data_IF_965339865961
#
_entry.id   IF_965339865961
#
_cell.length_a   1.000
_cell.length_b   1.000
_cell.length_c   1.000
_cell.angle_alpha   90.00
_cell.angle_beta   90.00
_cell.angle_gamma   90.00
#
_symmetry.space_group_name_H-M   'P 1'
#
loop_
_entity.id
_entity.type
_entity.pdbx_description
1 polymer ?
#
# COMPACT_ATOMS: atom_id res chain seq x y z
N UNK A 1 17.80 10.66 -11.48
CA UNK A 1 16.39 10.76 -12.44
C UNK A 1 15.37 10.44 -11.30
N UNK A 2 14.11 11.31 -10.59
CA UNK A 2 13.17 10.59 -9.86
C UNK A 2 12.44 9.10 -10.07
N UNK A 3 12.44 8.41 -9.58
CA UNK A 3 12.15 6.78 -9.91
C UNK A 3 10.17 6.99 -10.24
N UNK A 4 9.60 7.98 -9.22
CA UNK A 4 8.36 8.24 -9.31
C UNK A 4 7.73 9.24 -10.84
N UNK A 5 8.78 9.95 -10.92
CA UNK A 5 9.13 10.81 -12.39
C UNK A 5 8.85 9.58 -13.46
N UNK A 6 9.96 9.07 -13.69
CA UNK A 6 9.98 7.79 -14.57
C UNK A 6 8.69 7.17 -14.71
N UNK A 7 8.03 6.16 -13.32
CA UNK A 7 7.26 6.00 -13.80
C UNK A 7 6.06 6.31 -14.21
N UNK A 8 5.64 7.68 -13.39
CA UNK A 8 4.61 8.75 -14.33
C UNK A 8 4.45 9.02 -15.89
N UNK A 9 6.02 8.77 -16.36
CA UNK A 9 6.14 9.25 -17.94
C UNK A 9 5.64 8.01 -18.54
N UNK A 10 5.94 6.70 -17.79
CA UNK A 10 6.00 5.29 -18.44
C UNK A 10 4.23 4.91 -18.66
N UNK A 11 3.87 5.44 -17.23
CA UNK A 11 2.23 5.56 -17.48
C UNK A 11 1.81 6.53 -18.20
N UNK A 12 2.06 7.50 -18.61
CA UNK A 12 1.24 8.64 -19.43
C UNK A 12 1.69 7.81 -20.88
N UNK A 13 2.40 7.40 -21.09
CA UNK A 13 3.38 6.76 -22.79
C UNK A 13 2.12 5.21 -22.81
N UNK A 14 1.30 4.55 -22.10
CA UNK A 14 1.05 3.62 -22.04
C UNK A 14 -0.84 4.40 -21.94
N UNK A 15 -1.20 5.37 -21.69
CA UNK A 15 -2.26 5.77 -21.62
C UNK A 15 -2.87 6.37 -23.08
N UNK A 16 -1.63 6.62 -23.99
CA UNK A 16 -1.89 7.65 -25.20
C UNK A 16 -2.68 6.10 -25.98
N UNK A 17 -2.51 5.23 -25.68
CA UNK A 17 -3.06 3.69 -26.31
C UNK A 17 -3.85 3.04 -25.77
N UNK A 18 -4.16 3.43 -24.48
CA UNK A 18 -4.87 2.45 -23.67
C UNK A 18 -6.58 3.13 -23.60
N UNK A 19 -6.05 4.47 -23.40
CA UNK A 19 -7.96 5.68 -22.93
C UNK A 19 -8.07 5.78 -24.19
N UNK A 20 -9.79 5.91 -24.46
CA UNK A 20 -10.23 6.50 -25.32
C UNK A 20 -10.13 8.09 -25.70
N UNK A 21 -9.56 8.41 -26.39
CA UNK A 21 -9.45 9.84 -26.87
C UNK A 21 -9.98 11.32 -26.15
N UNK A 22 -11.87 10.75 -26.21
CA UNK A 22 -12.22 11.91 -25.52
C UNK A 22 -11.87 11.61 -23.43
N UNK A 23 -11.35 10.61 -23.20
CA UNK A 23 -11.12 10.35 -21.82
C UNK A 23 -10.21 10.51 -21.34
N UNK A 24 -8.94 11.00 -22.25
CA UNK A 24 -7.76 11.21 -22.37
C UNK A 24 -7.47 12.12 -21.01
N UNK A 25 -7.85 13.21 -20.92
CA UNK A 25 -7.83 14.56 -20.33
C UNK A 25 -8.32 14.35 -18.83
N UNK A 26 -9.44 13.43 -18.36
CA UNK A 26 -9.69 12.96 -17.05
C UNK A 26 -8.94 11.89 -16.27
N UNK A 27 -8.47 10.79 -17.23
CA UNK A 27 -7.22 9.95 -16.88
C UNK A 27 -5.97 10.77 -16.30
N UNK A 28 -5.22 11.84 -17.15
CA UNK A 28 -4.26 12.30 -16.78
C UNK A 28 -4.60 13.57 -15.86
N UNK A 29 -5.65 14.09 -15.42
CA UNK A 29 -6.10 14.28 -14.25
C UNK A 29 -6.28 13.87 -12.99
N UNK A 30 -6.14 11.97 -12.88
CA UNK A 30 -5.99 11.33 -12.35
C UNK A 30 -4.76 11.12 -11.80
N UNK A 31 -3.45 11.12 -12.73
CA UNK A 31 -2.55 11.05 -12.87
C UNK A 31 -1.44 11.87 -11.78
N UNK A 32 -2.24 13.25 -12.34
CA UNK A 32 -1.96 14.39 -11.30
C UNK A 32 -2.35 14.52 -10.12
N UNK A 33 -3.31 13.78 -9.58
CA UNK A 33 -3.58 13.92 -8.42
C UNK A 33 -2.78 12.41 -7.05
N UNK A 34 -2.87 11.35 -7.95
CA UNK A 34 -1.97 10.59 -7.36
C UNK A 34 0.06 10.36 -7.64
N UNK A 35 0.30 11.63 -8.17
CA UNK A 35 1.67 12.05 -8.67
C UNK A 35 2.86 11.64 -7.83
N UNK A 36 2.81 11.54 -6.04
CA UNK A 36 3.23 11.38 -5.35
C UNK A 36 3.32 10.02 -4.69
N UNK A 37 1.85 9.07 -5.20
CA UNK A 37 1.32 8.14 -4.50
C UNK A 37 1.91 7.09 -4.69
N UNK A 38 3.11 5.89 -4.39
CA UNK A 38 3.96 5.10 -4.88
C UNK A 38 2.86 3.98 -5.27
N UNK A 39 1.96 3.94 -4.34
CA UNK A 39 0.66 2.51 -4.69
C UNK A 39 -0.54 2.82 -5.40
N UNK A 40 -1.17 3.54 -5.74
CA UNK A 40 -1.44 3.94 -6.16
C UNK A 40 -1.00 4.19 -8.17
N UNK A 41 0.35 4.76 -8.46
CA UNK A 41 1.39 4.31 -9.44
C UNK A 41 1.48 3.25 -9.92
N UNK A 42 1.61 2.23 -8.78
CA UNK A 42 1.81 0.91 -9.09
C UNK A 42 0.77 0.16 -9.85
N UNK A 43 -0.93 0.95 -8.83
CA UNK A 43 -2.30 0.16 -9.75
C UNK A 43 -2.29 0.43 -10.81
N UNK A 44 -1.93 1.93 -11.17
CA UNK A 44 -1.94 2.58 -12.76
C UNK A 44 -0.83 1.55 -13.96
N UNK A 45 0.20 1.65 -13.66
CA UNK A 45 1.43 1.31 -14.13
C UNK A 45 0.89 -0.41 -14.27
N UNK A 46 0.26 -1.43 -13.33
CA UNK A 46 0.23 -2.27 -13.41
C UNK A 46 -1.13 -2.79 -14.54
N UNK A 47 -2.34 -1.96 -14.34
CA UNK A 47 -3.05 -1.84 -15.37
C UNK A 47 -3.27 -1.47 -16.97
N UNK A 48 -2.22 -0.43 -16.81
CA UNK A 48 -2.08 0.07 -18.41
C UNK A 48 -1.18 -0.73 -19.02
N UNK A 49 0.26 -1.73 -18.31
CA UNK A 49 0.42 -2.36 -18.89
C UNK A 49 0.19 -3.83 -19.07
N UNK A 50 -1.10 -4.09 -18.57
CA UNK A 50 -1.60 -5.84 -19.02
C UNK A 50 -3.60 -5.25 -18.89
N UNK A 51 -3.72 -4.51 -19.72
CA UNK A 51 -5.74 -4.07 -19.55
C UNK A 51 -6.43 -5.42 -19.37
N UNK A 52 -7.14 -5.27 -18.33
CA UNK A 52 -7.57 -6.96 -18.42
C UNK A 52 -8.52 -7.63 -19.68
N UNK A 53 -9.41 -6.66 -19.91
CA UNK A 53 -10.19 -6.92 -21.03
C UNK A 53 -9.35 -6.94 -23.01
N UNK A 54 -7.89 -6.68 -22.37
CA UNK A 54 -7.28 -6.33 -23.82
C UNK A 54 -8.10 -5.33 -24.84
N UNK A 55 -9.10 -4.28 -24.30
CA UNK A 55 -9.53 -3.34 -24.56
C UNK A 55 -9.35 -1.87 -24.30
N UNK A 56 -9.48 -1.00 -24.62
CA UNK A 56 -9.41 0.62 -24.95
C UNK A 56 -9.89 0.44 -23.32
N UNK A 57 -9.85 1.46 -22.10
CA UNK A 57 -10.06 1.41 -21.19
C UNK A 57 -9.22 2.77 -20.39
N UNK A 58 -9.82 2.96 -19.05
CA UNK A 58 -8.89 3.89 -17.64
C UNK A 58 -9.75 3.92 -16.69
N UNK A 59 -9.04 3.66 -15.68
CA UNK A 59 -9.25 3.94 -14.49
C UNK A 59 -9.84 5.69 -14.29
N UNK A 60 -11.13 5.55 -13.72
CA UNK A 60 -11.81 6.50 -12.98
C UNK A 60 -11.80 6.64 -11.99
N UNK A 61 -11.45 5.93 -10.64
CA UNK A 61 -10.70 5.74 -9.65
C UNK A 61 -10.69 5.11 -8.77
N UNK A 62 -10.08 4.84 -7.90
CA UNK A 62 -9.54 4.01 -6.94
C UNK A 62 -10.92 4.07 -5.65
N UNK A 63 -11.11 2.83 -5.04
CA UNK A 63 -11.45 2.34 -4.04
C UNK A 63 -10.76 1.67 -2.98
N UNK A 64 -10.90 1.95 -1.78
CA UNK A 64 -10.24 1.21 -0.78
C UNK A 64 -11.26 -0.39 -0.15
N UNK A 65 -10.87 -0.87 -0.69
CA UNK A 65 -11.85 -2.45 -0.34
C UNK A 65 -11.25 -2.94 0.90
N UNK A 66 -9.95 -2.93 1.25
CA UNK A 66 -9.68 -3.26 2.81
C UNK A 66 -8.58 -3.13 3.03
N UNK A 67 -8.07 -2.73 4.10
CA UNK A 67 -6.62 -2.15 4.78
C UNK A 67 -5.92 -3.08 5.82
N UNK A 68 -4.95 -3.80 6.03
CA UNK A 68 -4.69 -4.24 7.22
C UNK A 68 -2.95 -4.34 7.03
N UNK A 69 -2.38 -3.80 8.34
CA UNK A 69 -0.96 -3.56 8.52
C UNK A 69 -0.04 -3.35 7.31
N UNK A 70 -0.34 -2.42 6.71
CA UNK A 70 0.57 -2.08 5.48
C UNK A 70 0.15 -2.70 4.23
N UNK A 71 -0.92 -3.48 4.16
CA UNK A 71 -1.53 -3.95 2.86
C UNK A 71 -2.99 -3.60 2.63
N UNK A 72 -3.08 -3.22 1.23
CA UNK A 72 -4.06 -2.98 0.70
C UNK A 72 -4.66 -3.50 -0.26
N UNK A 73 -6.24 -3.56 -0.17
CA UNK A 73 -7.01 -4.13 -1.34
C UNK A 73 -7.56 -3.20 -2.00
N UNK A 74 -7.15 -2.68 -2.90
CA UNK A 74 -7.74 -1.71 -3.55
C UNK A 74 -8.30 -2.62 -4.97
N UNK A 75 -9.66 -1.31 -5.10
CA UNK A 75 -10.28 -1.73 -6.37
C UNK A 75 -10.34 -0.48 -7.83
N UNK A 76 -9.63 -1.07 -8.52
CA UNK A 76 -9.46 0.08 -9.62
C UNK A 76 -10.86 -0.17 -10.38
N UNK A 77 -12.11 1.59 -10.18
CA UNK A 77 -12.73 1.46 -10.88
C UNK A 77 -13.04 1.96 -12.36
N UNK A 78 -13.31 1.40 -13.36
CA UNK A 78 -13.21 1.65 -14.47
C UNK A 78 -14.72 2.30 -15.52
N UNK A 79 -14.25 2.02 -16.95
CA UNK A 79 -16.04 1.74 -17.99
C UNK A 79 -16.30 0.59 -17.83
N UNK A 80 -15.61 -0.66 -17.83
CA UNK A 80 -16.06 -1.82 -18.55
C UNK A 80 -16.52 -2.22 -16.94
N UNK A 81 -15.92 -2.58 -16.05
CA UNK A 81 -15.61 -2.88 -14.68
C UNK A 81 -15.04 -2.33 -13.71
N UNK A 82 -14.28 -3.15 -12.46
CA UNK A 82 -13.87 -2.99 -11.45
C UNK A 82 -13.24 -3.99 -11.11
N UNK A 83 -11.78 -3.78 -10.82
CA UNK A 83 -10.44 -4.66 -10.95
C UNK A 83 -9.94 -4.75 -9.33
N UNK A 84 -9.34 -5.69 -9.00
CA UNK A 84 -8.97 -5.86 -7.38
C UNK A 84 -7.36 -6.15 -7.42
N UNK A 85 -6.98 -5.20 -6.89
CA UNK A 85 -5.16 -5.46 -6.45
C UNK A 85 -5.10 -5.36 -5.37
N UNK A 86 -3.90 -6.56 -4.65
CA UNK A 86 -3.46 -6.48 -3.21
C UNK A 86 -2.11 -5.61 -3.92
N UNK A 87 -1.86 -4.60 -2.93
CA UNK A 87 -0.20 -3.86 -2.68
C UNK A 87 -0.09 -3.41 -1.63
N UNK A 88 1.19 -3.34 -1.34
CA UNK A 88 2.14 -3.85 -0.31
C UNK A 88 3.25 -2.40 -0.70
N UNK A 89 4.42 -2.63 0.17
CA UNK A 89 5.70 -1.80 0.05
C UNK A 89 6.35 -3.17 -1.04
N UNK A 90 5.77 -4.29 -0.77
CA UNK A 90 7.02 -5.40 -1.61
C UNK A 90 6.81 -5.46 -3.46
N UNK A 91 5.21 -5.28 -3.26
CA UNK A 91 4.54 -5.18 -4.86
C UNK A 91 3.06 -5.20 -4.94
N UNK A 92 3.04 -5.55 -6.09
CA UNK A 92 1.14 -5.48 -6.61
C UNK A 92 0.65 -6.89 -7.40
N UNK A 93 0.16 -7.14 -6.84
CA UNK A 93 -0.99 -8.05 -7.22
C UNK A 93 -2.58 -8.43 -7.98
N UNK A 94 -2.61 -8.87 -8.77
CA UNK A 94 -3.95 -8.94 -10.01
C UNK A 94 -4.57 -9.56 -9.49
N UNK A 95 -5.65 -9.13 -8.61
CA UNK A 95 -7.19 -10.53 -8.28
C UNK A 95 -8.50 -10.68 -9.14
N UNK A 96 -7.95 -10.34 -10.26
CA UNK A 96 -9.96 -10.54 -11.21
C UNK A 96 -10.68 -8.93 -11.20
N UNK A 97 -11.35 -9.98 -11.73
CA UNK A 97 -12.38 -8.59 -11.46
C UNK A 97 -13.54 -8.75 -10.49
N UNK A 98 -14.45 -7.65 -9.81
CA UNK A 98 -15.21 -7.88 -8.83
C UNK A 98 -16.14 -8.31 -9.32
N UNK A 99 -16.57 -8.36 -11.12
CA UNK A 99 -18.05 -8.69 -11.47
C UNK A 99 -18.15 -10.73 -11.17
N UNK A 100 -16.84 -11.27 -10.91
CA UNK A 100 -16.62 -12.64 -10.34
C UNK A 100 -16.89 -13.08 -9.20
N UNK A 101 -16.62 -12.26 -8.57
CA UNK A 101 -16.55 -12.14 -6.90
C UNK A 101 -15.90 -13.16 -6.13
N UNK A 102 -14.99 -13.52 -6.60
CA UNK A 102 -13.64 -14.04 -6.11
C UNK A 102 -12.85 -13.41 -5.60
N UNK A 103 -12.42 -14.08 -3.85
CA UNK A 103 -11.48 -13.40 -3.54
C UNK A 103 -10.87 -15.02 -2.69
N UNK A 104 -9.23 -15.13 -2.66
CA UNK A 104 -8.98 -16.22 -1.93
C UNK A 104 -9.56 -15.97 -0.40
N UNK A 105 -9.61 -17.54 0.16
CA UNK A 105 -10.35 -17.28 1.36
C UNK A 105 -9.10 -16.84 2.42
N UNK A 106 -7.69 -17.46 2.20
CA UNK A 106 -7.09 -16.36 3.23
C UNK A 106 -6.82 -14.76 3.19
N UNK A 107 -6.86 -14.27 2.21
CA UNK A 107 -7.76 -13.04 2.09
C UNK A 107 -8.30 -12.62 2.37
N UNK A 108 -9.53 -12.95 2.52
CA UNK A 108 -10.85 -12.80 3.14
C UNK A 108 -10.69 -12.76 4.79
N UNK A 109 -10.44 -13.86 5.35
CA UNK A 109 -10.03 -13.94 6.34
C UNK A 109 -8.74 -12.82 6.59
N UNK A 110 -8.01 -12.39 5.93
CA UNK A 110 -6.96 -11.33 6.35
C UNK A 110 -7.47 -9.84 6.35
N UNK A 111 -8.76 -9.57 5.63
CA UNK A 111 -9.32 -8.24 5.74
C UNK A 111 -10.29 -8.75 6.82
N UNK A 112 -10.94 -9.15 7.27
CA UNK A 112 -11.79 -9.36 8.02
C UNK A 112 -13.28 -9.54 7.56
N UNK A 113 -12.96 -10.17 6.23
CA UNK A 113 -14.61 -10.76 5.29
C UNK A 113 -15.17 -12.19 5.55
N UNK A 114 -16.35 -12.48 6.62
CA UNK A 114 -16.80 -13.21 7.21
C UNK A 114 -16.79 -14.74 6.40
N UNK A 115 -17.02 -14.62 4.68
CA UNK A 115 -17.57 -15.33 3.75
C UNK A 115 -17.30 -14.52 2.19
N UNK A 116 -17.10 -15.55 1.70
CA UNK A 116 -16.71 -15.03 0.08
C UNK A 116 -18.40 -14.91 -0.11
N UNK A 117 -19.87 -15.20 0.02
CA UNK A 117 -20.89 -14.62 -0.29
C UNK A 117 -20.97 -12.90 0.07
N UNK A 118 -20.33 -12.71 1.46
CA UNK A 118 -20.54 -11.61 2.33
C UNK A 118 -19.55 -10.35 0.84
N UNK A 119 -18.86 -10.77 0.80
CA UNK A 119 -17.74 -9.80 0.01
C UNK A 119 -18.26 -9.69 -1.04
N UNK A 120 -18.75 -10.77 -2.02
CA UNK A 120 -19.69 -10.72 -2.96
C UNK A 120 -20.62 -10.20 -2.88
N UNK A 121 -21.28 -9.73 -2.06
CA UNK A 121 -22.56 -8.39 -1.44
C UNK A 121 -22.10 -7.32 -1.89
N UNK A 122 -21.43 -7.32 -0.53
CA UNK A 122 -20.49 -5.86 -0.36
C UNK A 122 -19.97 -5.13 -1.73
N UNK A 123 -19.29 -5.78 -2.48
CA UNK A 123 -18.53 -5.24 -3.69
C UNK A 123 -19.64 -5.25 -4.54
N UNK A 124 -20.58 -5.76 -4.97
CA UNK A 124 -22.12 -5.51 -6.06
C UNK A 124 -22.21 -3.80 -5.68
N UNK A 125 -21.95 -3.26 -4.40
CA UNK A 125 -22.11 -1.76 -4.29
C UNK A 125 -20.68 -1.44 -3.83
N UNK A 126 -19.98 -1.09 -4.90
CA UNK A 126 -18.45 -0.93 -5.10
C UNK A 126 -18.53 0.65 -4.73
N UNK A 127 -19.48 1.69 -4.96
CA UNK A 127 -19.89 2.74 -4.13
C UNK A 127 -19.84 3.12 -3.06
N UNK A 128 -19.80 2.14 -2.20
CA UNK A 128 -20.31 2.32 -0.51
C UNK A 128 -18.58 2.29 0.04
N UNK A 129 -17.93 1.68 -0.97
CA UNK A 129 -16.11 1.72 -0.09
C UNK A 129 -15.74 3.22 -0.53
N UNK A 130 -14.93 3.64 0.73
CA UNK A 130 -13.90 5.12 0.64
C UNK A 130 -13.52 5.17 -0.90
N UNK A 131 -13.35 5.91 -1.15
CA UNK A 131 -12.68 6.59 -2.86
C UNK A 131 -11.49 6.58 -1.69
N UNK A 132 -10.33 5.78 -2.55
CA UNK A 132 -9.24 6.19 -2.45
C UNK A 132 -8.27 7.90 -2.40
N UNK A 133 -7.43 8.08 -0.88
CA UNK A 133 -6.68 9.01 -1.41
C UNK A 133 -5.48 8.69 -1.08
N UNK A 134 -4.60 9.99 -1.88
CA UNK A 134 -3.38 9.78 -1.56
C UNK A 134 -2.78 9.69 0.11
N UNK A 135 -2.12 8.72 0.24
CA UNK A 135 -1.41 8.46 1.14
C UNK A 135 -0.55 9.28 2.15
N UNK A 136 -0.09 10.27 1.19
CA UNK A 136 0.22 11.31 1.90
C UNK A 136 -0.02 12.44 2.77
N UNK A 137 -1.08 12.33 1.93
CA UNK A 137 -2.40 13.14 2.96
C UNK A 137 -2.85 13.12 4.31
N UNK A 138 -2.51 11.71 4.59
CA UNK A 138 -3.18 10.90 5.56
C UNK A 138 -2.62 10.92 6.74
N UNK A 139 -2.66 11.83 7.88
CA UNK A 139 -1.73 11.71 8.92
C UNK A 139 -1.86 10.57 9.74
N UNK A 140 -3.04 9.90 9.97
CA UNK A 140 -2.92 8.86 10.93
C UNK A 140 -2.62 7.54 10.60
N UNK A 141 -1.87 7.13 9.23
CA UNK A 141 -0.70 6.61 8.68
C UNK A 141 0.75 7.06 8.82
N UNK A 142 1.16 5.43 9.23
CA UNK A 142 2.50 5.73 8.82
C UNK A 142 3.34 6.26 7.67
N UNK A 143 3.88 6.90 7.31
CA UNK A 143 4.82 6.83 6.01
C UNK A 143 5.83 6.10 5.41
N UNK A 144 6.50 5.23 5.94
CA UNK A 144 6.64 4.68 5.57
C UNK A 144 5.76 2.96 5.29
N UNK A 145 5.28 2.20 6.11
CA UNK A 145 4.36 0.99 5.56
C UNK A 145 3.19 1.06 5.53
N UNK A 146 2.64 2.31 5.75
CA UNK A 146 1.04 2.95 5.67
C UNK A 146 0.48 1.61 6.44
N UNK A 147 1.05 1.34 7.88
CA UNK A 147 0.04 0.66 8.92
C UNK A 147 -0.84 2.29 9.60
N UNK A 148 -2.34 1.60 9.91
CA UNK A 148 -3.08 2.38 10.20
C UNK A 148 -3.03 3.10 11.84
N UNK A 149 -3.27 4.13 12.38
CA UNK A 149 -3.30 4.52 13.56
C UNK A 149 -3.90 2.97 14.28
N UNK A 150 -3.40 2.58 15.68
CA UNK A 150 -3.59 1.22 16.06
C UNK A 150 -3.36 -0.15 15.10
N UNK A 151 -3.11 -0.03 14.52
CA UNK A 151 -2.32 -1.10 13.42
C UNK A 151 -1.19 -1.54 13.94
N UNK A 152 -0.23 -2.61 13.87
CA UNK A 152 0.95 -3.18 13.85
C UNK A 152 1.30 -2.79 12.74
N UNK A 153 2.71 -2.41 12.91
CA UNK A 153 3.67 -1.96 11.62
C UNK A 153 3.61 -3.36 10.76
N UNK A 154 4.35 -3.52 9.63
CA UNK A 154 4.87 -4.12 8.27
C UNK A 154 6.34 -4.68 9.11
N UNK A 155 6.87 -5.51 9.43
CA UNK A 155 7.93 -5.81 10.32
C UNK A 155 9.25 -5.76 9.19
N UNK A 156 9.97 -5.26 10.04
CA UNK A 156 11.00 -3.93 9.15
C UNK A 156 11.06 -2.70 8.59
N UNK A 157 9.67 -2.30 9.25
CA UNK A 157 9.32 -0.79 9.09
C UNK A 157 10.65 -0.18 9.96
N UNK A 158 11.41 1.31 9.40
CA UNK A 158 12.02 2.15 9.65
C UNK A 158 11.38 3.10 10.79
N UNK A 159 10.12 3.11 11.10
CA UNK A 159 9.16 4.02 12.05
C UNK A 159 9.07 2.79 13.53
N UNK A 160 9.02 1.79 13.08
CA UNK A 160 8.37 0.66 14.17
C UNK A 160 9.36 0.72 15.37
N UNK A 161 8.58 0.84 16.54
CA UNK A 161 9.59 1.17 17.80
C UNK A 161 9.78 -0.16 18.39
N UNK A 162 10.82 -0.03 18.54
CA UNK A 162 11.03 -1.66 19.68
C UNK A 162 10.39 -2.20 20.96
N UNK A 163 10.00 -2.70 21.14
CA UNK A 163 9.52 -2.94 22.55
C UNK A 163 10.28 -3.48 23.59
N UNK A 164 11.59 -3.58 23.42
CA UNK A 164 12.23 -3.65 24.68
C UNK A 164 12.92 -2.59 25.01
N UNK A 165 13.72 -2.10 24.06
CA UNK A 165 14.27 -0.31 24.30
C UNK A 165 13.79 0.77 24.01
N UNK A 166 12.33 0.75 23.46
CA UNK A 166 11.99 1.71 23.10
C UNK A 166 12.25 2.63 21.78
N UNK A 167 13.65 2.18 21.24
CA UNK A 167 14.15 2.92 19.87
C UNK A 167 13.37 2.29 18.51
N UNK A 168 14.25 2.67 17.69
CA UNK A 168 13.80 2.17 16.18
C UNK A 168 14.06 0.44 16.02
N UNK A 169 13.11 -0.47 16.15
CA UNK A 169 13.11 -2.20 16.07
C UNK A 169 14.23 -2.34 15.29
N UNK A 170 14.42 -1.74 13.84
CA UNK A 170 15.54 -1.81 12.27
C UNK A 170 16.82 -1.40 12.92
N UNK A 171 17.18 -0.33 13.98
CA UNK A 171 18.50 -0.04 14.44
C UNK A 171 18.60 -0.63 15.63
N UNK A 172 17.92 -0.78 16.91
CA UNK A 172 18.06 -1.61 17.94
C UNK A 172 19.01 -3.35 17.81
N UNK A 173 20.09 -3.09 18.66
CA UNK A 173 20.49 -4.26 19.11
C UNK A 173 19.46 -5.34 19.77
N UNK A 174 18.51 -5.27 20.03
CA UNK A 174 17.30 -6.42 20.97
C UNK A 174 17.00 -7.25 20.18
N UNK A 175 16.89 -6.92 18.88
CA UNK A 175 16.42 -8.06 17.68
C UNK A 175 17.88 -9.51 17.60
N UNK A 176 18.92 -9.03 18.11
CA UNK A 176 19.91 -10.03 18.31
C UNK A 176 20.11 -10.55 19.81
N UNK A 177 20.21 -9.64 20.37
CA UNK A 177 20.17 -10.07 22.30
C UNK A 177 19.02 -10.77 22.52
N UNK A 178 17.98 -10.81 21.91
CA UNK A 178 16.79 -11.63 22.14
C UNK A 178 16.40 -12.63 21.41
N UNK A 179 17.39 -13.36 20.71
CA UNK A 179 17.55 -14.46 19.95
C UNK A 179 18.94 -15.28 20.25
N UNK A 180 19.83 -14.59 21.08
CA UNK A 180 21.21 -14.85 21.51
C UNK A 180 22.19 -15.11 20.28
N UNK A 181 22.07 -14.43 18.90
CA UNK A 181 22.67 -14.75 17.49
C UNK A 181 23.23 -12.81 17.94
N UNK A 182 24.60 -12.82 16.99
CA UNK A 182 24.90 -11.69 16.51
C UNK A 182 24.61 -10.64 15.24
N UNK A 183 23.98 -11.82 14.72
CA UNK A 183 23.34 -11.21 13.33
C UNK A 183 22.28 -12.19 12.79
N UNK A 184 21.35 -11.59 12.06
CA UNK A 184 20.19 -12.71 11.49
C UNK A 184 20.32 -12.61 9.98
N UNK A 185 20.92 -14.26 9.76
CA UNK A 185 21.39 -14.39 8.59
C UNK A 185 20.02 -15.20 7.73
N UNK A 186 19.13 -15.59 8.27
CA UNK A 186 18.22 -16.99 7.88
C UNK A 186 17.17 -16.50 8.07
N UNK A 187 15.77 -17.23 6.95
CA UNK A 187 14.57 -16.83 6.96
C UNK A 187 14.26 -17.47 8.48
N UNK A 188 14.70 -18.67 9.17
CA UNK A 188 14.48 -19.15 10.33
C UNK A 188 14.64 -17.86 11.45
N UNK A 189 15.72 -17.25 11.31
CA UNK A 189 16.25 -16.32 12.46
C UNK A 189 15.30 -15.28 12.56
N UNK A 190 14.45 -14.90 11.86
CA UNK A 190 13.22 -13.76 11.05
C UNK A 190 11.93 -14.53 11.61
N UNK A 191 11.53 -15.73 11.08
CA UNK A 191 10.85 -16.29 12.16
C UNK A 191 10.76 -16.18 13.47
N UNK A 192 11.78 -16.43 14.07
CA UNK A 192 11.76 -17.01 15.34
C UNK A 192 11.65 -15.83 16.20
N UNK A 193 12.12 -14.57 15.23
CA UNK A 193 12.06 -12.91 15.73
C UNK A 193 10.76 -12.62 16.01
N UNK A 194 10.01 -12.24 14.88
CA UNK A 194 8.37 -12.03 14.84
C UNK A 194 7.88 -13.07 15.97
N UNK A 195 8.00 -14.51 16.31
CA UNK A 195 7.18 -15.38 17.39
C UNK A 195 7.66 -14.29 18.86
N UNK A 196 8.74 -14.23 18.72
CA UNK A 196 9.25 -13.53 19.92
C UNK A 196 8.70 -12.19 19.80
N UNK A 197 8.86 -10.62 19.08
CA UNK A 197 7.92 -10.02 19.40
C UNK A 197 6.57 -9.93 19.19
N UNK A 198 5.46 -11.03 18.56
CA UNK A 198 4.59 -11.04 18.81
C UNK A 198 4.10 -11.90 20.21
N UNK A 199 4.86 -12.42 21.30
CA UNK A 199 5.14 -12.60 22.60
C UNK A 199 5.39 -11.24 23.37
N UNK A 200 6.16 -10.67 22.93
CA UNK A 200 6.50 -9.96 23.50
C UNK A 200 4.99 -8.34 23.73
N UNK A 201 4.46 -8.83 22.52
CA UNK A 201 3.53 -7.72 22.10
C UNK A 201 4.05 -6.29 21.20
N UNK A 202 3.88 -6.51 20.16
CA UNK A 202 4.52 -5.04 19.60
C UNK A 202 3.41 -4.14 19.98
N UNK A 203 4.25 -2.68 19.29
CA UNK A 203 3.67 -1.14 19.16
C UNK A 203 2.77 -0.81 18.43
N UNK A 204 1.90 -0.93 18.35
CA UNK A 204 1.05 -0.19 17.27
C UNK A 204 1.43 1.13 17.12
N UNK A 205 1.10 1.43 15.30
CA UNK A 205 1.31 3.07 14.97
C UNK A 205 0.51 3.97 15.45
N UNK A 206 1.67 5.03 15.83
CA UNK A 206 0.54 6.20 16.71
C UNK A 206 1.21 7.49 15.68
N UNK A 207 0.50 8.36 16.00
CA UNK A 207 0.93 9.60 14.82
C UNK A 207 2.31 10.43 15.88
N UNK A 208 2.59 10.05 16.87
CA UNK A 208 3.59 10.64 17.91
C UNK A 208 5.09 9.72 17.04
N UNK A 209 4.77 8.41 16.36
CA UNK A 209 5.80 8.18 15.86
C UNK A 209 6.49 8.53 14.31
N UNK A 210 5.10 9.14 13.89
CA UNK A 210 5.70 9.94 12.53
C UNK A 210 6.75 10.56 12.76
N UNK A 211 7.91 10.72 11.24
CA UNK A 211 9.09 11.15 12.03
C UNK A 211 8.84 12.77 11.66
N UNK A 212 9.04 13.36 13.22
CA UNK A 212 9.07 14.81 12.53
C UNK A 212 10.16 15.39 11.71
N UNK A 213 10.18 15.38 10.57
CA UNK A 213 10.80 16.34 9.73
C UNK A 213 10.69 18.02 10.03
N UNK A 214 12.73 18.11 10.74
CA UNK A 214 12.45 19.24 10.91
C UNK A 214 11.67 20.54 9.82
N UNK A 215 10.61 21.15 9.87
CA UNK A 215 10.15 21.80 8.60
C UNK A 215 11.28 23.30 8.30
N UNK A 216 11.70 23.15 7.15
CA UNK A 216 11.98 24.18 6.93
C UNK A 216 12.93 25.15 7.50
N UNK A 217 13.89 24.57 7.96
CA UNK A 217 15.21 25.09 8.51
C UNK A 217 15.94 26.27 7.59
N UNK A 218 16.56 27.34 7.63
CA UNK A 218 16.92 28.39 6.61
C UNK A 218 18.16 27.44 6.50
N UNK A 219 18.08 27.15 5.29
CA UNK A 219 18.92 26.20 4.17
C UNK A 219 20.65 26.48 5.03
N UNK A 220 21.35 25.81 5.51
CA UNK A 220 23.08 26.16 5.86
C UNK A 220 23.40 27.01 4.65
N UNK A 221 23.10 27.68 5.01
CA UNK A 221 24.34 28.97 4.12
C UNK A 221 25.83 28.32 3.92
N UNK A 222 26.36 27.40 3.00
CA UNK A 222 27.68 27.11 2.94
C UNK A 222 28.58 29.07 2.95
N UNK A 223 29.19 28.87 3.69
CA UNK A 223 30.03 30.22 3.69
C UNK A 223 31.16 29.91 2.90
#
# INVERSE_FOLDING_TARGET
MDELQEKRRRIRDLMQYAVPDDQKAQAHDLLVIFREDRLALEVFDEFYRCLPEGQDDWIKELRLVGRKAGIFLLAAVTSLDAYLYLISSEGIEFHGSIGEGYLDKELLHFFDFSSAEEFSEQVKKIENFLVYEPVQVDSDTCPACHAATGEEHELGCPVEVCPWCGGQLIHCECRFAQLDVEELTTDQDLIRFEELLQQKGRIVYTPEQRPAFADEGPGVEFQ
#
